data_IF_231403363081
#
_entry.id   IF_231403363081
#
_cell.length_a   1.000
_cell.length_b   1.000
_cell.length_c   1.000
_cell.angle_alpha   90.00
_cell.angle_beta   90.00
_cell.angle_gamma   90.00
#
_symmetry.space_group_name_H-M   'P 1'
#
loop_
_entity.id
_entity.type
_entity.pdbx_description
1 polymer ?
#
# COMPACT_ATOMS: atom_id res chain seq x y z
N UNK A 1 12.00 -0.44 27.20
CA UNK A 1 10.61 0.09 27.90
C UNK A 1 9.74 -0.20 27.98
N UNK A 2 9.31 -0.83 29.04
CA UNK A 2 7.68 -1.79 28.92
C UNK A 2 6.64 -0.64 29.23
N UNK A 3 7.04 0.69 28.74
CA UNK A 3 5.86 1.47 28.70
C UNK A 3 4.84 1.72 27.21
N UNK A 4 5.45 1.50 26.29
CA UNK A 4 5.26 1.37 25.17
C UNK A 4 3.99 0.36 24.67
N UNK A 5 3.28 0.81 24.36
CA UNK A 5 2.00 -0.15 24.54
C UNK A 5 1.93 -0.68 22.84
N UNK A 6 2.95 -0.68 21.97
CA UNK A 6 2.94 -1.32 20.41
C UNK A 6 4.15 -2.38 20.49
N UNK A 7 5.10 -1.90 21.67
CA UNK A 7 6.71 -2.54 21.68
C UNK A 7 7.71 -2.04 20.91
N UNK A 8 7.11 -0.63 20.04
CA UNK A 8 7.93 -0.02 18.55
C UNK A 8 9.39 0.55 19.46
N UNK A 9 9.24 0.95 20.50
CA UNK A 9 10.37 1.49 20.82
C UNK A 9 11.23 0.47 21.54
N UNK A 10 12.70 -0.05 21.03
CA UNK A 10 13.87 -0.57 21.45
C UNK A 10 15.11 0.32 22.09
N UNK A 11 16.03 -0.40 22.94
CA UNK A 11 16.92 0.26 23.05
C UNK A 11 17.88 0.11 21.87
N UNK A 12 18.67 0.86 21.52
CA UNK A 12 19.87 0.74 21.01
C UNK A 12 20.60 0.01 21.44
N UNK A 13 21.34 -1.24 20.59
CA UNK A 13 22.46 -1.39 20.84
C UNK A 13 23.70 -0.92 20.41
N UNK A 14 24.60 -1.89 19.72
CA UNK A 14 26.16 -0.74 18.92
C UNK A 14 25.89 -0.36 17.70
N UNK A 15 25.07 -0.25 17.23
CA UNK A 15 24.34 0.33 15.90
C UNK A 15 24.75 1.81 15.89
N UNK A 16 24.75 2.11 17.06
CA UNK A 16 24.89 4.16 17.24
C UNK A 16 26.45 4.12 18.03
N UNK A 17 27.22 3.39 17.98
CA UNK A 17 28.16 3.73 18.83
C UNK A 17 27.96 3.38 20.40
N UNK A 18 29.37 3.37 20.97
CA UNK A 18 29.12 3.11 22.53
C UNK A 18 28.20 4.25 23.35
N UNK A 19 28.07 5.16 22.47
CA UNK A 19 27.25 6.51 23.43
C UNK A 19 25.83 6.55 22.92
N UNK A 20 25.57 5.75 22.01
CA UNK A 20 24.26 5.55 21.98
C UNK A 20 24.00 4.09 22.30
N UNK A 21 24.27 3.74 23.10
CA UNK A 21 23.43 2.13 23.42
C UNK A 21 22.39 2.50 25.17
N UNK A 22 21.23 1.98 24.48
CA UNK A 22 20.10 2.46 24.86
C UNK A 22 19.12 3.83 24.84
N UNK A 23 19.70 4.18 24.11
CA UNK A 23 19.40 5.13 23.38
C UNK A 23 17.76 5.03 22.88
N UNK A 24 16.09 5.69 22.93
CA UNK A 24 16.06 4.83 22.39
C UNK A 24 15.53 4.86 20.54
N UNK A 25 15.16 3.76 20.12
CA UNK A 25 14.79 3.61 18.21
C UNK A 25 13.63 3.03 18.17
N UNK A 26 13.09 3.38 17.44
CA UNK A 26 12.21 2.74 16.40
C UNK A 26 12.49 1.69 15.88
N UNK A 27 11.49 0.26 15.81
CA UNK A 27 11.52 -0.94 15.55
C UNK A 27 10.08 -1.57 15.28
N UNK A 28 9.51 -1.15 13.99
CA UNK A 28 8.30 -1.14 13.38
C UNK A 28 8.22 -3.30 13.79
N UNK A 29 9.44 -3.83 13.66
CA UNK A 29 9.23 -4.79 13.01
C UNK A 29 9.24 -6.36 14.71
N UNK A 30 9.54 -5.57 15.70
CA UNK A 30 9.66 -5.87 16.77
C UNK A 30 8.27 -5.46 17.42
N UNK A 31 8.09 -4.48 16.91
CA UNK A 31 6.47 -3.75 17.58
C UNK A 31 5.10 -4.89 17.52
N UNK A 32 4.39 -4.77 17.74
CA UNK A 32 2.85 -5.54 17.50
C UNK A 32 2.17 -4.44 16.23
N UNK A 33 2.76 -3.30 16.41
CA UNK A 33 2.08 -2.14 15.08
C UNK A 33 3.32 -1.28 15.23
N UNK A 34 2.72 -0.18 14.75
CA UNK A 34 3.36 1.41 14.19
C UNK A 34 3.50 2.23 15.67
N UNK A 35 4.08 3.43 15.88
CA UNK A 35 3.89 4.33 16.66
C UNK A 35 2.77 4.84 16.66
N UNK A 36 1.72 4.79 17.88
CA UNK A 36 0.00 5.25 18.36
C UNK A 36 0.35 7.04 18.09
N UNK A 37 -1.15 6.82 17.90
CA UNK A 37 -0.85 8.39 17.05
C UNK A 37 -1.71 9.19 18.51
N UNK A 38 -2.40 8.59 19.26
CA UNK A 38 -3.34 9.23 20.41
C UNK A 38 -2.39 8.66 21.76
N UNK A 39 -0.41 8.73 21.97
CA UNK A 39 0.13 8.32 22.92
C UNK A 39 1.02 9.07 23.18
N UNK A 40 2.12 9.34 24.23
CA UNK A 40 2.86 10.04 24.55
C UNK A 40 3.74 9.44 25.86
N UNK A 41 3.70 8.35 26.20
CA UNK A 41 4.17 7.91 27.34
C UNK A 41 5.34 7.71 27.39
N UNK A 42 6.18 7.21 26.20
CA UNK A 42 7.98 7.43 26.39
C UNK A 42 8.19 8.77 26.59
N UNK A 43 7.72 9.86 26.46
CA UNK A 43 8.21 10.95 26.65
C UNK A 43 8.49 11.32 28.18
N UNK A 44 7.70 10.90 28.98
CA UNK A 44 7.16 10.57 30.41
C UNK A 44 8.34 9.96 31.20
N UNK A 45 9.16 8.95 30.36
CA UNK A 45 10.11 7.83 31.18
C UNK A 45 11.31 7.68 30.46
N UNK A 46 12.19 8.43 29.35
CA UNK A 46 13.28 8.36 28.24
C UNK A 46 13.87 8.53 29.92
N UNK A 47 14.93 7.53 29.61
CA UNK A 47 16.28 7.75 30.73
C UNK A 47 17.05 8.81 29.86
N UNK A 48 17.62 8.51 28.37
CA UNK A 48 18.89 9.70 28.21
C UNK A 48 18.23 10.74 27.61
N UNK A 49 17.18 10.84 28.03
CA UNK A 49 15.76 12.65 27.28
C UNK A 49 16.55 12.59 26.01
N UNK A 50 16.58 11.42 25.15
CA UNK A 50 16.15 11.11 23.70
C UNK A 50 14.98 12.07 23.22
N UNK A 51 13.87 11.04 24.11
CA UNK A 51 12.46 12.11 23.83
C UNK A 51 12.47 12.42 25.10
N UNK A 52 12.25 14.15 24.59
CA UNK A 52 11.60 14.98 25.73
C UNK A 52 10.00 14.40 26.32
N UNK A 53 9.25 15.01 27.22
CA UNK A 53 8.23 15.27 27.22
C UNK A 53 7.24 16.01 26.03
N UNK A 54 6.57 15.19 25.91
CA UNK A 54 5.52 16.09 24.87
C UNK A 54 3.31 15.64 24.92
N UNK A 55 3.07 16.76 24.62
CA UNK A 55 1.73 16.67 24.60
C UNK A 55 0.86 16.17 23.78
N UNK A 56 -0.29 15.44 24.09
CA UNK A 56 -0.89 14.99 22.47
C UNK A 56 -1.28 16.22 21.92
N UNK A 57 -1.75 17.23 22.37
CA UNK A 57 -1.69 17.93 21.14
C UNK A 57 -0.07 18.65 20.34
N UNK A 58 0.64 18.71 21.10
CA UNK A 58 2.15 18.99 20.29
C UNK A 58 1.83 17.93 19.12
N UNK A 59 2.09 16.49 19.65
CA UNK A 59 2.56 15.19 19.12
C UNK A 59 1.49 15.61 17.46
N UNK A 60 0.43 15.72 17.77
CA UNK A 60 -0.70 15.61 16.55
C UNK A 60 -1.09 16.76 15.60
N UNK A 61 -0.19 18.05 16.13
CA UNK A 61 -0.21 19.54 15.92
C UNK A 61 -1.40 20.05 16.14
N UNK A 62 -2.19 20.30 17.20
CA UNK A 62 -3.61 20.47 17.42
C UNK A 62 -3.29 21.76 18.34
N UNK A 63 -4.13 22.81 18.29
CA UNK A 63 -4.53 23.76 19.34
C UNK A 63 -3.55 24.68 19.30
N UNK A 64 -2.80 25.24 20.42
CA UNK A 64 -1.37 26.17 19.97
C UNK A 64 -0.19 25.49 19.38
N UNK A 65 -0.35 24.24 18.46
CA UNK A 65 0.52 23.51 17.64
C UNK A 65 0.29 23.64 16.37
N UNK A 66 -0.99 24.35 15.99
CA UNK A 66 -1.49 23.83 14.42
C UNK A 66 -0.43 25.06 13.38
N UNK A 67 0.42 25.86 13.89
CA UNK A 67 1.26 26.16 12.92
C UNK A 67 2.40 25.50 12.67
N UNK A 68 2.67 24.51 13.28
CA UNK A 68 4.06 23.54 13.49
C UNK A 68 3.71 22.07 12.96
N UNK A 69 2.48 22.15 13.17
CA UNK A 69 1.99 20.75 12.89
C UNK A 69 2.32 19.37 13.38
N UNK A 70 1.96 18.31 13.45
CA UNK A 70 2.17 16.90 13.80
C UNK A 70 3.88 16.93 13.87
N UNK A 71 4.08 16.54 14.82
CA UNK A 71 5.74 15.30 15.12
C UNK A 71 5.47 14.48 14.30
N UNK A 72 6.54 14.83 13.16
CA UNK A 72 6.81 13.46 12.11
C UNK A 72 8.18 12.96 12.70
N UNK A 73 7.66 11.75 12.96
CA UNK A 73 8.94 10.59 13.24
C UNK A 73 10.01 10.25 12.00
N UNK A 74 9.51 10.41 11.29
CA UNK A 74 10.38 9.97 9.54
C UNK A 74 8.93 10.27 8.45
N UNK A 75 9.39 9.68 7.73
CA UNK A 75 8.76 9.63 5.95
C UNK A 75 9.03 8.07 5.58
N UNK A 76 7.67 7.34 5.29
CA UNK A 76 7.63 6.27 4.67
C UNK A 76 8.16 6.43 3.34
N UNK A 77 9.02 5.37 2.65
CA UNK A 77 9.24 5.16 1.27
C UNK A 77 8.48 3.84 0.89
N UNK A 78 7.87 3.67 -0.93
CA UNK A 78 7.97 2.21 -0.79
C UNK A 78 9.17 2.00 -2.19
N UNK A 79 9.47 0.88 -2.10
CA UNK A 79 10.68 -0.11 -2.24
C UNK A 79 9.56 -0.42 -3.77
N UNK A 80 9.47 -0.29 -5.12
CA UNK A 80 8.89 -1.06 -6.34
C UNK A 80 9.46 -1.64 -6.62
N UNK A 81 10.62 -2.57 -6.20
CA UNK A 81 10.90 -3.62 -6.61
C UNK A 81 10.60 -4.29 -5.63
N UNK A 82 9.78 -4.31 -4.52
CA UNK A 82 9.40 -5.30 -3.30
C UNK A 82 7.99 -5.23 -3.71
N UNK A 83 7.55 -3.71 -3.96
CA UNK A 83 6.06 -3.52 -3.41
C UNK A 83 4.65 -4.23 -4.25
N UNK A 84 3.84 -5.55 -4.06
CA UNK A 84 3.33 -6.48 -4.50
C UNK A 84 2.93 -5.86 -5.79
N UNK A 85 1.69 -4.50 -5.91
CA UNK A 85 1.77 -4.15 -7.11
C UNK A 85 2.27 -3.05 -7.76
N UNK A 86 3.84 -3.22 -7.75
CA UNK A 86 4.79 -2.32 -8.40
C UNK A 86 5.75 -3.21 -9.18
N UNK A 87 6.07 -4.98 -8.43
CA UNK A 87 7.15 -5.89 -8.52
C UNK A 87 6.80 -6.89 -8.95
N UNK A 88 4.90 -7.04 -9.36
CA UNK A 88 4.90 -8.69 -9.24
C UNK A 88 3.29 -8.96 -9.89
N UNK A 89 2.72 -7.43 -10.47
CA UNK A 89 0.91 -7.16 -10.66
C UNK A 89 0.24 -7.63 -9.32
N UNK A 90 0.79 -7.67 -8.30
CA UNK A 90 -0.49 -8.59 -6.93
C UNK A 90 -1.49 -7.35 -6.53
N UNK A 91 -2.32 -7.49 -6.36
CA UNK A 91 -3.71 -6.30 -5.72
C UNK A 91 -3.29 -6.36 -4.17
N UNK A 92 -2.79 -5.24 -4.06
CA UNK A 92 -2.41 -5.17 -2.32
C UNK A 92 -2.92 -3.46 -2.03
N UNK A 93 -3.57 -3.01 -0.94
CA UNK A 93 -3.66 -1.75 -0.60
C UNK A 93 -3.26 -1.74 0.70
N UNK A 94 -2.67 -2.67 1.86
CA UNK A 94 -2.52 -2.69 2.90
C UNK A 94 -2.03 -1.36 3.97
N UNK A 95 -0.95 -0.94 3.19
CA UNK A 95 -0.18 0.50 3.54
C UNK A 95 -1.44 1.57 3.38
N UNK A 96 -2.05 1.68 2.23
CA UNK A 96 -3.29 2.70 2.06
C UNK A 96 -4.27 2.52 3.46
N UNK A 97 -4.29 0.98 3.24
CA UNK A 97 -5.83 0.72 4.09
C UNK A 97 -5.46 1.02 5.81
N UNK A 98 -4.16 0.93 6.48
CA UNK A 98 -4.37 1.04 7.58
C UNK A 98 -3.19 2.02 8.42
N UNK A 99 -2.93 3.15 7.14
CA UNK A 99 -2.81 4.45 7.29
C UNK A 99 -3.56 5.28 7.95
N UNK A 100 -3.00 5.60 9.83
CA UNK A 100 -4.16 6.08 10.18
C UNK A 100 -4.37 7.41 10.78
N UNK A 101 -3.39 8.32 9.98
CA UNK A 101 -3.73 9.94 9.26
C UNK A 101 -4.54 10.03 8.83
N UNK A 102 -5.27 11.67 8.79
CA UNK A 102 -6.39 11.81 8.03
C UNK A 102 -6.28 13.27 7.64
N UNK A 103 -5.85 13.84 6.52
CA UNK A 103 -5.91 12.58 5.15
C UNK A 103 -4.76 11.56 5.47
N UNK A 104 -5.16 10.61 4.36
CA UNK A 104 -4.13 9.69 4.69
C UNK A 104 -2.58 10.06 3.68
N UNK A 105 -2.14 9.67 4.75
CA UNK A 105 -0.60 9.84 3.82
C UNK A 105 -0.19 9.34 2.38
N UNK A 106 -1.20 8.14 2.23
CA UNK A 106 -0.80 7.02 1.30
C UNK A 106 -1.84 7.02 0.51
N UNK A 107 -1.76 6.98 -0.87
CA UNK A 107 -3.21 7.25 -1.66
C UNK A 107 -2.81 6.20 -2.54
N UNK A 108 -3.45 6.17 -3.60
CA UNK A 108 -3.50 4.79 -4.28
C UNK A 108 -3.50 5.73 -6.05
N UNK A 109 -2.90 5.16 -6.48
CA UNK A 109 -3.11 5.36 -8.08
C UNK A 109 -3.56 4.09 -8.80
N UNK A 110 -4.79 4.35 -9.91
CA UNK A 110 -5.18 3.23 -9.96
C UNK A 110 -4.49 2.63 -11.64
N UNK A 111 -3.94 1.34 -11.88
CA UNK A 111 -3.70 1.41 -13.09
C UNK A 111 -4.19 -0.26 -14.07
N UNK A 112 -4.46 -0.43 -15.13
CA UNK A 112 -4.66 -1.70 -15.58
C UNK A 112 -3.49 -2.29 -16.20
N UNK A 113 -2.80 -3.60 -16.21
CA UNK A 113 -1.67 -3.92 -16.38
C UNK A 113 -1.93 -5.36 -17.10
N UNK A 114 -1.75 -5.64 -18.18
CA UNK A 114 -1.70 -7.12 -19.27
C UNK A 114 -1.58 -7.82 -18.26
N UNK A 115 -2.18 -9.12 -18.12
CA UNK A 115 -1.66 -10.68 -17.37
C UNK A 115 -0.54 -11.19 -18.60
N UNK A 116 0.16 -11.70 -17.92
CA UNK A 116 1.24 -12.97 -18.53
C UNK A 116 0.52 -13.91 -19.71
N UNK A 117 0.26 -13.74 -20.72
CA UNK A 117 -0.52 -14.52 -21.75
C UNK A 117 -2.05 -14.50 -21.39
N UNK A 118 -2.41 -13.33 -20.97
CA UNK A 118 -3.91 -13.12 -20.95
C UNK A 118 -4.41 -12.72 -22.91
N UNK A 119 -4.08 -12.84 -23.60
CA UNK A 119 -4.48 -12.80 -25.10
C UNK A 119 -5.09 -13.55 -25.23
N UNK A 120 -6.60 -13.73 -25.77
CA UNK A 120 -7.17 -14.77 -26.54
C UNK A 120 -8.22 -14.15 -27.41
N UNK A 121 -8.63 -15.23 -28.28
CA UNK A 121 -9.16 -14.83 -29.54
C UNK A 121 -10.38 -15.63 -28.93
N UNK A 122 -11.53 -15.08 -29.03
CA UNK A 122 -13.01 -15.34 -28.96
C UNK A 122 -13.26 -16.43 -30.25
N UNK A 123 -14.23 -17.64 -29.36
CA UNK A 123 -14.76 -18.62 -30.05
C UNK A 123 -15.89 -17.99 -29.99
N UNK A 124 -16.66 -17.73 -29.13
CA UNK A 124 -18.36 -17.31 -29.54
C UNK A 124 -17.99 -16.17 -28.00
N UNK A 125 -19.06 -15.02 -28.37
CA UNK A 125 -19.44 -14.48 -26.99
C UNK A 125 -20.77 -14.19 -27.22
N UNK A 126 -21.23 -13.83 -26.01
CA UNK A 126 -22.69 -13.22 -25.71
C UNK A 126 -22.68 -11.93 -25.16
N UNK A 127 -23.86 -11.19 -24.66
CA UNK A 127 -23.67 -9.65 -23.86
C UNK A 127 -22.16 -9.71 -22.52
N UNK A 128 -22.72 -11.10 -21.82
CA UNK A 128 -21.90 -10.91 -20.62
C UNK A 128 -20.82 -11.82 -20.52
N UNK A 129 -20.54 -13.01 -21.60
CA UNK A 129 -20.13 -13.93 -21.78
C UNK A 129 -18.95 -14.59 -22.22
N UNK A 130 -17.92 -14.60 -22.65
CA UNK A 130 -16.85 -14.88 -23.68
C UNK A 130 -16.79 -16.29 -23.41
N UNK A 131 -16.34 -17.01 -24.30
CA UNK A 131 -16.35 -18.66 -24.88
C UNK A 131 -14.90 -18.45 -25.71
N UNK A 132 -13.36 -19.22 -25.49
CA UNK A 132 -12.19 -18.96 -25.81
C UNK A 132 -12.20 -20.44 -26.67
N UNK A 133 -13.02 -20.89 -26.63
CA UNK A 133 -13.53 -22.45 -27.58
C UNK A 133 -12.30 -23.43 -26.78
N UNK A 134 -11.39 -23.06 -26.10
CA UNK A 134 -10.40 -24.16 -25.44
C UNK A 134 -10.05 -23.74 -24.21
N UNK A 135 -9.30 -24.94 -23.45
CA UNK A 135 -9.17 -25.12 -21.92
C UNK A 135 -7.63 -24.36 -22.10
N UNK A 136 -7.90 -23.12 -22.50
CA UNK A 136 -6.31 -22.04 -21.79
C UNK A 136 -6.09 -20.97 -20.34
N UNK A 137 -7.27 -21.12 -19.73
CA UNK A 137 -7.49 -20.25 -18.44
C UNK A 137 -7.22 -21.47 -17.47
N UNK A 138 -6.69 -21.21 -16.31
CA UNK A 138 -6.68 -21.72 -14.88
C UNK A 138 -8.30 -21.58 -14.00
N UNK A 139 -9.13 -22.63 -14.11
CA UNK A 139 -10.38 -21.90 -13.53
C UNK A 139 -10.11 -21.11 -12.06
N UNK A 140 -11.27 -19.90 -12.05
CA UNK A 140 -11.42 -19.39 -10.83
C UNK A 140 -10.37 -18.35 -10.67
N UNK A 141 -9.15 -18.73 -11.41
CA UNK A 141 -7.97 -17.50 -11.49
C UNK A 141 -8.36 -15.85 -11.31
N UNK A 142 -9.24 -15.66 -12.19
CA UNK A 142 -9.82 -14.56 -12.32
C UNK A 142 -11.09 -13.80 -11.85
N UNK A 143 -11.78 -14.79 -10.74
CA UNK A 143 -13.04 -13.79 -9.95
C UNK A 143 -12.67 -13.45 -8.90
N UNK A 144 -11.24 -13.34 -8.46
CA UNK A 144 -10.88 -12.66 -7.02
C UNK A 144 -11.77 -10.95 -7.26
N UNK A 145 -11.81 -10.70 -8.19
CA UNK A 145 -12.37 -8.92 -7.95
C UNK A 145 -11.77 -7.87 -9.14
N UNK A 146 -10.23 -8.38 -9.23
CA UNK A 146 -8.86 -7.19 -9.45
C UNK A 146 -8.98 -7.72 -10.61
N UNK A 147 -9.69 -8.91 -11.45
CA UNK A 147 -9.25 -9.03 -12.98
C UNK A 147 -10.14 -7.93 -13.72
N UNK A 148 -9.85 -8.07 -15.16
CA UNK A 148 -11.00 -7.39 -16.40
C UNK A 148 -10.56 -8.04 -17.76
N UNK A 149 -11.82 -7.62 -18.47
CA UNK A 149 -11.21 -8.21 -19.78
C UNK A 149 -11.61 -6.59 -20.60
N UNK A 150 -10.72 -6.96 -21.60
CA UNK A 150 -11.05 -5.59 -22.57
C UNK A 150 -10.67 -6.00 -23.92
N UNK A 151 -11.35 -5.78 -24.60
CA UNK A 151 -11.64 -6.18 -26.39
C UNK A 151 -10.99 -5.44 -26.75
N UNK A 152 -9.95 -5.70 -28.25
CA UNK A 152 -9.29 -5.15 -28.81
C UNK A 152 -9.45 -4.44 -29.71
N UNK A 153 -10.70 -4.53 -30.04
CA UNK A 153 -11.75 -3.90 -31.41
C UNK A 153 -13.06 -3.49 -30.63
N UNK A 154 -13.21 -2.95 -29.33
CA UNK A 154 -14.27 -1.86 -29.19
C UNK A 154 -13.91 -0.39 -29.46
N UNK A 155 -14.62 0.29 -29.40
CA UNK A 155 -14.18 2.09 -29.47
C UNK A 155 -14.30 2.30 -28.13
N UNK A 156 -15.35 1.61 -26.97
CA UNK A 156 -14.76 2.11 -26.15
C UNK A 156 -13.62 1.98 -25.07
N UNK A 157 -12.96 1.10 -25.74
CA UNK A 157 -11.61 0.33 -25.01
C UNK A 157 -11.81 0.53 -23.59
N UNK A 158 -12.46 0.19 -22.81
CA UNK A 158 -12.68 0.48 -21.34
C UNK A 158 -12.74 -1.23 -20.31
N UNK A 159 -12.06 -1.57 -19.93
CA UNK A 159 -12.16 -2.75 -19.69
C UNK A 159 -13.47 -3.52 -18.89
N UNK A 160 -13.94 -4.42 -18.76
CA UNK A 160 -15.20 -5.37 -17.79
C UNK A 160 -14.76 -6.40 -17.34
N UNK A 161 -15.33 -5.51 -15.89
CA UNK A 161 -15.13 -7.12 -14.72
C UNK A 161 -15.28 -7.96 -14.51
N UNK A 162 -14.34 -9.11 -14.55
CA UNK A 162 -14.99 -10.48 -14.60
C UNK A 162 -14.84 -11.08 -13.40
N UNK A 163 -16.16 -11.49 -13.26
CA UNK A 163 -17.41 -12.09 -12.24
C UNK A 163 -16.91 -13.73 -11.81
N UNK A 164 -16.62 -14.41 -13.12
CA UNK A 164 -16.12 -15.98 -13.00
C UNK A 164 -15.14 -16.47 -14.18
N UNK A 165 -14.20 -17.23 -14.31
CA UNK A 165 -14.36 -18.00 -15.09
C UNK A 165 -14.40 -18.95 -15.07
N UNK A 166 -14.54 -20.01 -16.25
CA UNK A 166 -14.14 -21.50 -16.60
C UNK A 166 -12.54 -21.59 -16.61
N UNK A 167 -12.26 -22.95 -17.55
CA UNK A 167 -11.07 -23.40 -18.34
C UNK A 167 -10.96 -22.26 -19.77
N UNK A 168 -12.15 -22.39 -20.26
CA UNK A 168 -12.56 -21.90 -21.57
C UNK A 168 -13.10 -20.34 -21.62
N UNK A 169 -13.77 -20.22 -20.64
CA UNK A 169 -14.85 -18.98 -20.40
C UNK A 169 -14.64 -18.12 -19.35
N UNK A 170 -15.16 -16.84 -19.64
CA UNK A 170 -15.07 -15.84 -18.83
C UNK A 170 -16.92 -15.24 -18.84
N UNK A 171 -17.12 -14.64 -17.54
CA UNK A 171 -18.27 -14.35 -17.09
C UNK A 171 -18.02 -12.67 -16.71
N UNK A 172 -18.62 -11.71 -17.60
CA UNK A 172 -18.35 -10.54 -16.97
C UNK A 172 -19.24 -9.81 -16.16
N UNK A 173 -19.09 -8.81 -14.91
CA UNK A 173 -20.06 -8.35 -14.44
C UNK A 173 -21.27 -7.48 -15.10
N UNK A 174 -22.47 -7.75 -14.71
CA UNK A 174 -23.67 -7.47 -15.37
C UNK A 174 -23.61 -5.79 -15.30
N UNK A 175 -23.39 -5.07 -14.57
CA UNK A 175 -23.33 -3.70 -14.62
C UNK A 175 -22.76 -3.00 -15.39
N UNK A 176 -21.75 -3.46 -16.38
CA UNK A 176 -21.06 -2.88 -17.68
C UNK A 176 -20.95 -3.97 -19.07
N UNK A 177 -22.38 -4.45 -19.41
CA UNK A 177 -22.26 -5.47 -20.63
C UNK A 177 -21.22 -4.95 -21.41
N UNK A 178 -21.22 -6.01 -22.72
CA UNK A 178 -20.72 -5.20 -23.87
C UNK A 178 -21.98 -4.67 -24.65
N UNK A 179 -21.64 -3.51 -25.48
CA UNK A 179 -22.54 -2.60 -26.26
C UNK A 179 -23.11 -3.24 -27.08
N UNK A 180 -22.59 -4.69 -28.02
CA UNK A 180 -22.60 -5.50 -28.57
C UNK A 180 -21.54 -6.84 -28.34
N UNK A 181 -22.68 -8.03 -28.74
CA UNK A 181 -21.44 -9.32 -28.62
C UNK A 181 -20.14 -9.11 -30.01
N UNK A 182 -18.99 -9.59 -28.65
CA UNK A 182 -17.72 -10.20 -29.33
C UNK A 182 -17.80 -10.59 -30.56
N UNK A 183 -17.38 -10.41 -32.11
CA UNK A 183 -17.59 -10.95 -33.39
C UNK A 183 -16.31 -12.58 -32.86
N UNK A 184 -16.67 -13.78 -33.42
CA UNK A 184 -15.67 -14.76 -33.14
C UNK A 184 -14.65 -14.48 -34.01
N UNK A 185 -13.50 -14.41 -33.46
CA UNK A 185 -12.24 -14.09 -34.37
C UNK A 185 -11.60 -12.80 -33.47
N UNK A 186 -12.30 -12.14 -32.34
CA UNK A 186 -12.15 -10.75 -32.21
C UNK A 186 -10.62 -11.05 -31.00
N UNK A 187 -9.91 -10.34 -30.75
CA UNK A 187 -8.74 -10.37 -29.87
C UNK A 187 -9.75 -9.60 -28.44
N UNK A 188 -9.30 -10.24 -27.50
CA UNK A 188 -9.13 -9.68 -25.61
C UNK A 188 -8.50 -9.56 -24.90
N UNK A 189 -7.80 -9.10 -24.36
CA UNK A 189 -7.15 -9.04 -23.23
C UNK A 189 -7.26 -9.06 -22.07
N UNK A 190 -6.48 -9.84 -21.00
CA UNK A 190 -6.96 -9.75 -19.69
C UNK A 190 -5.90 -9.28 -18.68
N UNK A 191 -6.72 -7.86 -18.28
CA UNK A 191 -5.60 -7.07 -17.80
C UNK A 191 -5.84 -7.29 -15.65
N UNK A 192 -5.14 -7.10 -15.25
CA UNK A 192 -5.34 -6.86 -13.93
C UNK A 192 -5.10 -5.67 -13.25
N UNK A 193 -5.90 -4.97 -12.01
CA UNK A 193 -6.53 -3.60 -12.02
C UNK A 193 -5.45 -3.91 -10.44
N UNK A 194 -4.31 -2.85 -10.76
CA UNK A 194 -3.29 -2.18 -9.41
C UNK A 194 -3.52 -0.95 -8.90
N UNK A 195 -4.02 -0.81 -7.56
CA UNK A 195 -4.00 0.36 -6.67
C UNK A 195 -2.28 0.48 -6.25
N UNK A 196 -1.60 1.30 -7.16
CA UNK A 196 -0.04 1.59 -6.81
C UNK A 196 -0.15 2.46 -5.24
N UNK A 197 0.23 2.29 -4.47
CA UNK A 197 0.32 2.81 -3.21
C UNK A 197 1.51 4.21 -3.56
N UNK A 198 1.19 5.26 -3.20
CA UNK A 198 2.10 6.41 -3.50
C UNK A 198 2.01 7.74 -2.31
N UNK A 199 3.49 7.68 -1.49
CA UNK A 199 3.32 8.43 -0.36
C UNK A 199 3.20 10.17 -0.36
N UNK A 200 2.36 11.11 0.40
CA UNK A 200 2.36 12.09 0.22
C UNK A 200 3.17 12.60 1.55
N UNK A 201 4.43 13.09 1.75
CA UNK A 201 5.34 13.29 2.89
C UNK A 201 4.31 14.87 3.42
N UNK A 202 3.96 15.48 2.89
CA UNK A 202 3.02 16.87 3.93
C UNK A 202 2.38 15.99 5.06
N UNK A 203 1.68 14.61 4.64
CA UNK A 203 0.77 14.18 5.64
C UNK A 203 1.41 12.99 6.52
N UNK A 204 2.56 12.23 6.13
CA UNK A 204 3.13 11.48 6.66
C UNK A 204 3.82 11.86 7.54
N UNK A 205 3.66 10.97 9.20
CA UNK A 205 4.27 11.35 10.24
C UNK A 205 5.29 10.25 10.65
N UNK A 206 5.66 9.38 9.61
CA UNK A 206 6.46 8.28 10.31
C UNK A 206 6.04 7.16 11.20
N UNK A 207 4.93 7.15 11.25
CA UNK A 207 4.54 6.53 12.51
C UNK A 207 4.53 4.49 12.00
N UNK A 208 5.29 3.82 10.86
CA UNK A 208 5.29 3.16 10.98
C UNK A 208 4.19 1.53 10.97
N UNK A 209 3.39 2.00 10.50
CA UNK A 209 1.81 1.41 10.81
C UNK A 209 2.14 0.79 9.67
N UNK A 210 2.27 1.35 8.40
CA UNK A 210 2.90 0.50 7.06
C UNK A 210 3.66 -0.42 6.74
N UNK A 211 4.72 0.08 7.29
CA UNK A 211 5.86 -1.03 7.56
C UNK A 211 5.61 -2.52 8.05
N UNK A 212 4.94 -1.92 9.54
CA UNK A 212 4.46 -3.12 10.20
C UNK A 212 4.09 -4.46 9.60
N UNK A 213 2.87 -3.65 8.85
CA UNK A 213 1.49 -4.36 8.36
C UNK A 213 2.09 -4.81 7.21
N UNK A 214 2.64 -4.47 6.13
CA UNK A 214 3.46 -4.68 5.14
C UNK A 214 3.56 -6.64 4.44
N UNK A 215 3.15 -7.28 4.51
CA UNK A 215 3.00 -8.50 4.14
C UNK A 215 4.20 -8.98 3.30
N UNK A 216 5.55 -8.13 2.68
CA UNK A 216 6.46 -8.63 2.30
C UNK A 216 7.11 -9.35 3.08
N UNK A 217 8.05 -10.46 2.86
CA UNK A 217 8.44 -11.08 4.30
C UNK A 217 9.71 -10.65 3.88
N UNK A 218 10.79 -10.88 4.61
CA UNK A 218 12.15 -9.86 4.94
C UNK A 218 12.16 -8.63 5.14
N UNK A 219 12.79 -7.88 4.15
CA UNK A 219 12.66 -6.53 4.22
C UNK A 219 11.08 -6.18 3.45
N UNK A 220 10.53 -4.94 4.31
CA UNK A 220 9.74 -4.60 3.92
C UNK A 220 9.54 -3.89 2.89
N UNK A 221 8.45 -3.83 2.19
CA UNK A 221 8.18 -3.13 0.76
C UNK A 221 8.04 -1.64 0.73
N UNK A 222 7.43 -1.53 2.21
CA UNK A 222 7.54 0.35 2.09
C UNK A 222 8.44 0.48 3.72
N UNK A 223 8.88 1.67 3.92
CA UNK A 223 9.79 1.72 5.27
C UNK A 223 9.61 2.90 5.62
N UNK A 224 9.58 3.30 6.95
CA UNK A 224 10.10 4.55 7.75
C UNK A 224 11.36 5.08 7.71
N UNK A 225 12.19 5.85 7.31
CA UNK A 225 13.35 6.70 7.15
C UNK A 225 13.49 7.72 8.07
N UNK A 226 14.63 8.22 8.43
CA UNK A 226 14.90 9.45 9.37
C UNK A 226 14.06 11.08 8.91
N UNK A 227 13.95 10.92 6.96
CA UNK A 227 13.71 11.76 6.20
C UNK A 227 12.21 12.76 6.95
N UNK A 228 12.07 13.88 6.68
CA UNK A 228 11.32 15.03 7.31
C UNK A 228 11.03 14.64 8.69
N UNK A 229 12.03 14.35 9.83
CA UNK A 229 11.64 14.12 11.05
C UNK A 229 11.61 15.56 11.86
N UNK A 230 10.58 15.65 12.74
CA UNK A 230 11.23 17.09 13.59
C UNK A 230 11.88 17.52 14.17
N UNK A 231 12.63 16.37 14.49
CA UNK A 231 14.12 16.21 15.50
C UNK A 231 15.32 16.56 15.07
N UNK A 232 15.41 16.65 13.73
CA UNK A 232 16.54 16.63 12.98
C UNK A 232 16.27 18.01 12.23
N UNK A 233 16.52 19.26 11.68
CA UNK A 233 16.54 19.77 10.78
C UNK A 233 17.06 19.34 9.31
N UNK A 234 18.61 19.23 9.56
CA UNK A 234 18.99 18.52 8.47
C UNK A 234 18.69 16.89 7.79
N UNK A 235 17.29 16.69 7.97
CA UNK A 235 16.57 15.70 7.34
C UNK A 235 15.48 16.13 6.63
N UNK A 236 15.23 17.46 6.81
CA UNK A 236 13.76 17.99 5.76
C UNK A 236 14.35 17.92 4.25
N UNK A 237 12.94 17.23 4.01
CA UNK A 237 12.95 16.97 2.57
C UNK A 237 12.95 18.29 2.54
N UNK A 238 13.15 18.31 0.69
CA UNK A 238 13.39 19.49 -0.30
C UNK A 238 12.44 18.86 -1.34
N UNK A 239 11.01 19.53 -0.90
CA UNK A 239 9.59 19.31 -1.57
C UNK A 239 8.98 20.72 -2.39
#
# INVERSE_FOLDING_TARGET
MRVCPTNVIQPAGLEGGAEGVWTPTLNFRIGTSGCQLNCVACGHVCPTAAIRPITLDEKLGRNGFADAGPIRLGTAFVDHGRCLPWAMDRPCIVCQENCPVSPKAIFVRETFIPVRDGMHTVSHADELTIDLGAPVLAPQTFSTGDYYCRPLSDPDDSPRRIVANTDSMITLDSNRPFASPLRPGARVELLVRLQRPVVDPRYCIGCGVCEHECPVMGVKAIRITAENETRNPEHKLLL
#
